data_IF_306142339264
#
_entry.id   IF_306142339264
#
_cell.length_a   1.000
_cell.length_b   1.000
_cell.length_c   1.000
_cell.angle_alpha   90.00
_cell.angle_beta   90.00
_cell.angle_gamma   90.00
#
_symmetry.space_group_name_H-M   'P 1'
#
loop_
_entity.id
_entity.type
_entity.pdbx_description
1 polymer ?
#
# COMPACT_ATOMS: atom_id res chain seq x y z
N UNK A 1 -1.20 -12.37 9.99
CA UNK A 1 -0.45 -12.26 9.05
C UNK A 1 -0.21 -12.81 8.24
N UNK A 2 -0.22 -13.14 6.75
CA UNK A 2 0.24 -14.04 6.03
C UNK A 2 1.69 -14.19 5.66
N UNK A 3 2.33 -14.83 6.55
CA UNK A 3 4.23 -15.29 6.38
C UNK A 3 4.16 -16.02 5.49
N UNK A 4 4.77 -15.54 4.22
CA UNK A 4 5.56 -16.18 2.75
C UNK A 4 6.65 -15.97 3.30
N UNK A 5 7.88 -16.93 2.95
CA UNK A 5 9.29 -17.05 3.16
C UNK A 5 9.76 -16.38 1.57
N UNK A 6 9.34 -14.85 1.67
CA UNK A 6 9.95 -14.41 0.16
C UNK A 6 10.87 -13.61 0.33
N UNK A 7 11.84 -13.78 -1.27
CA UNK A 7 12.97 -13.64 -1.31
C UNK A 7 13.12 -12.40 -2.14
N UNK A 8 12.14 -12.32 -2.82
CA UNK A 8 11.59 -11.04 -3.64
C UNK A 8 10.15 -10.78 -3.81
N UNK A 9 10.14 -9.16 -3.77
CA UNK A 9 8.43 -8.92 -4.24
C UNK A 9 8.65 -7.92 -5.06
N UNK A 10 8.16 -7.86 -6.23
CA UNK A 10 7.64 -6.76 -7.42
C UNK A 10 6.42 -6.72 -7.68
N UNK A 11 6.07 -5.58 -8.23
CA UNK A 11 4.93 -5.47 -8.31
C UNK A 11 4.52 -5.33 -9.70
N UNK A 12 4.07 -6.10 -10.20
CA UNK A 12 3.85 -6.79 -11.97
C UNK A 12 2.68 -5.41 -12.45
N UNK A 13 1.76 -5.01 -12.01
CA UNK A 13 0.97 -4.53 -12.64
C UNK A 13 -0.04 -3.98 -11.80
N UNK A 14 -0.34 -2.36 -10.99
CA UNK A 14 -0.86 -2.29 -10.32
C UNK A 14 -1.40 -0.64 -11.04
N UNK A 15 -3.16 -0.86 -11.19
CA UNK A 15 -3.80 0.31 -11.39
C UNK A 15 -3.59 1.27 -10.19
N UNK A 16 -3.69 2.57 -10.79
CA UNK A 16 -3.66 3.64 -9.96
C UNK A 16 -5.08 3.71 -9.26
N UNK A 17 -5.66 4.57 -8.27
CA UNK A 17 -7.09 4.32 -8.10
C UNK A 17 -7.87 5.17 -9.11
N UNK A 18 -8.58 4.31 -9.18
CA UNK A 18 -9.69 4.56 -10.54
C UNK A 18 -11.05 5.17 -9.20
N UNK A 19 -11.07 6.59 -9.59
CA UNK A 19 -12.08 6.74 -9.20
C UNK A 19 -13.13 6.70 -9.72
N UNK A 20 -14.27 5.77 -10.11
CA UNK A 20 -15.37 6.25 -10.70
C UNK A 20 -16.25 7.55 -10.61
N UNK A 21 -16.41 8.47 -11.55
CA UNK A 21 -17.13 9.83 -11.25
C UNK A 21 -18.46 9.02 -11.31
N UNK A 22 -18.76 9.19 -9.94
CA UNK A 22 -20.05 9.02 -9.18
C UNK A 22 -20.90 10.31 -9.35
N UNK A 23 -22.04 10.10 -9.38
CA UNK A 23 -23.08 11.61 -9.48
C UNK A 23 -22.78 12.01 -8.62
N UNK A 24 -23.89 13.41 -8.06
CA UNK A 24 -23.38 14.43 -7.13
C UNK A 24 -23.87 14.38 -6.06
N UNK A 25 -24.54 13.05 -5.41
CA UNK A 25 -24.71 12.38 -4.17
C UNK A 25 -24.92 11.10 -4.28
N UNK A 26 -23.78 10.17 -5.07
CA UNK A 26 -23.47 9.04 -4.44
C UNK A 26 -21.51 8.89 -3.69
N UNK A 27 -22.26 7.66 -2.87
CA UNK A 27 -20.38 7.56 -2.57
C UNK A 27 -19.12 7.52 -3.80
N UNK A 28 -18.02 7.99 -3.64
CA UNK A 28 -17.44 7.70 -4.83
C UNK A 28 -16.62 6.54 -4.39
N UNK A 29 -17.38 5.39 -5.58
CA UNK A 29 -16.92 4.36 -5.72
C UNK A 29 -15.42 4.31 -6.26
N UNK A 30 -14.50 3.79 -5.55
CA UNK A 30 -12.68 3.29 -6.05
C UNK A 30 -12.72 2.11 -5.96
N UNK A 31 -12.32 1.85 -6.93
CA UNK A 31 -11.42 0.13 -7.48
C UNK A 31 -9.91 0.32 -7.07
N UNK A 32 -9.39 -0.67 -6.45
CA UNK A 32 -7.67 -0.63 -6.86
C UNK A 32 -7.72 -2.39 -7.62
N UNK A 33 -6.90 -2.82 -8.09
CA UNK A 33 -6.49 -3.85 -8.06
C UNK A 33 -4.98 -3.41 -8.67
N UNK A 34 -3.83 -4.68 -8.17
CA UNK A 34 -2.44 -4.56 -8.06
C UNK A 34 -2.41 -6.46 -7.99
N UNK A 35 -1.41 -6.55 -8.84
CA UNK A 35 -0.40 -7.78 -8.74
C UNK A 35 0.60 -7.86 -8.32
N UNK A 36 0.88 -8.82 -7.26
CA UNK A 36 2.11 -8.89 -6.54
C UNK A 36 3.08 -10.56 -7.10
N UNK A 37 4.30 -10.33 -7.50
CA UNK A 37 4.62 -11.64 -7.68
C UNK A 37 6.06 -11.68 -6.45
N UNK A 38 5.44 -12.61 -5.60
CA UNK A 38 6.49 -12.89 -4.77
C UNK A 38 7.33 -14.61 -5.24
N UNK A 39 8.53 -14.02 -5.21
CA UNK A 39 10.07 -15.29 -5.49
C UNK A 39 9.88 -15.73 -3.99
N UNK A 40 9.43 -16.92 -3.55
CA UNK A 40 9.79 -17.75 -2.67
C UNK A 40 11.36 -18.11 -2.27
N UNK A 41 11.79 -18.24 -0.93
CA UNK A 41 13.49 -19.28 -0.94
C UNK A 41 13.83 -20.18 -1.92
N UNK A 42 12.80 -21.38 -1.78
CA UNK A 42 12.21 -22.39 -2.67
C UNK A 42 12.93 -22.44 -4.22
N UNK A 43 12.51 -20.98 -4.82
CA UNK A 43 12.41 -20.19 -6.28
C UNK A 43 10.75 -20.87 -6.66
N UNK A 44 9.90 -21.14 -5.59
CA UNK A 44 8.48 -20.85 -6.20
C UNK A 44 8.21 -19.81 -6.41
N UNK A 45 7.90 -19.39 -7.40
CA UNK A 45 6.81 -17.84 -8.20
C UNK A 45 5.52 -18.12 -7.09
N UNK A 46 4.84 -17.25 -6.66
CA UNK A 46 3.23 -16.89 -5.93
C UNK A 46 3.40 -15.50 -7.10
N UNK A 47 1.66 -15.47 -7.56
CA UNK A 47 1.24 -13.82 -7.57
C UNK A 47 0.04 -14.29 -6.92
N UNK A 48 -0.04 -12.95 -6.14
CA UNK A 48 -0.85 -12.22 -5.34
C UNK A 48 -1.84 -11.29 -5.94
N UNK A 49 -3.51 -11.47 -6.08
CA UNK A 49 -4.14 -10.08 -6.68
C UNK A 49 -4.72 -9.70 -5.65
N UNK A 50 -4.54 -8.47 -5.20
CA UNK A 50 -5.23 -7.58 -4.43
C UNK A 50 -6.09 -6.97 -4.86
N UNK A 51 -7.47 -6.81 -4.80
CA UNK A 51 -9.15 -6.24 -5.35
C UNK A 51 -9.33 -5.71 -4.06
N UNK A 52 -9.66 -4.36 -3.91
CA UNK A 52 -10.06 -3.62 -3.00
C UNK A 52 -11.41 -2.82 -3.55
N UNK A 53 -13.02 -3.14 -3.49
CA UNK A 53 -13.58 -1.77 -3.64
C UNK A 53 -14.05 -1.14 -2.38
N UNK A 54 -14.61 0.00 -2.51
CA UNK A 54 -14.97 0.76 -1.62
C UNK A 54 -15.35 0.16 -0.62
N UNK A 55 -13.80 0.46 0.20
CA UNK A 55 -14.36 0.06 2.15
C UNK A 55 -13.91 1.20 2.42
N UNK A 56 -14.37 2.08 3.30
CA UNK A 56 -14.48 3.24 4.32
C UNK A 56 -13.16 3.19 5.16
N UNK A 57 -13.05 1.24 5.66
CA UNK A 57 -11.87 0.86 6.45
C UNK A 57 -11.08 0.77 5.97
N UNK A 58 -10.69 0.80 4.25
CA UNK A 58 -9.18 0.58 3.49
C UNK A 58 -9.18 2.42 3.71
N UNK A 59 -9.60 3.49 3.32
CA UNK A 59 -9.46 4.36 3.01
C UNK A 59 -8.40 5.38 4.86
N UNK A 60 -9.69 4.63 5.41
CA UNK A 60 -9.19 5.23 7.07
C UNK A 60 -7.93 4.46 7.33
N UNK A 61 -7.57 3.52 7.02
CA UNK A 61 -6.28 2.86 6.99
C UNK A 61 -5.28 2.75 5.88
N UNK A 62 -5.32 3.55 5.11
CA UNK A 62 -4.20 4.32 3.88
C UNK A 62 -3.83 5.92 4.21
N UNK A 63 -4.72 6.54 5.00
CA UNK A 63 -4.70 7.69 6.19
C UNK A 63 -3.37 7.50 7.04
N UNK A 64 -4.27 6.64 8.01
CA UNK A 64 -3.29 6.26 9.28
C UNK A 64 -1.64 5.84 8.73
N UNK A 65 -1.71 4.87 7.48
CA UNK A 65 -0.31 4.45 7.08
C UNK A 65 0.35 5.58 6.99
N UNK A 66 0.08 6.60 6.33
CA UNK A 66 0.51 7.95 5.28
C UNK A 66 1.03 8.74 6.63
N UNK A 67 -0.10 9.39 7.18
CA UNK A 67 0.15 10.27 8.82
C UNK A 67 1.38 9.30 9.28
N UNK A 68 1.37 8.36 9.44
CA UNK A 68 2.24 7.38 10.09
C UNK A 68 3.69 7.49 9.87
N UNK A 69 4.26 7.08 8.22
CA UNK A 69 4.99 7.10 6.92
C UNK A 69 5.65 8.66 7.28
N UNK A 70 4.61 9.78 7.61
CA UNK A 70 5.25 11.14 7.58
C UNK A 70 5.72 11.28 8.72
N UNK A 71 5.25 10.83 9.91
CA UNK A 71 5.52 11.07 11.13
C UNK A 71 7.32 10.25 10.86
N UNK A 72 6.92 9.27 10.69
CA UNK A 72 8.28 8.67 11.08
C UNK A 72 9.38 9.04 10.42
N UNK A 73 9.32 9.74 9.38
CA UNK A 73 10.24 10.74 8.14
C UNK A 73 10.58 11.77 8.57
N UNK A 74 9.93 12.63 9.62
CA UNK A 74 9.94 13.71 10.24
C UNK A 74 11.39 13.24 11.08
N UNK A 75 10.93 12.67 12.11
CA UNK A 75 11.88 12.07 13.51
C UNK A 75 13.03 11.66 13.00
N UNK A 76 13.17 10.73 11.17
CA UNK A 76 14.40 10.64 11.14
C UNK A 76 15.09 11.62 10.76
N UNK A 77 14.58 12.79 9.82
CA UNK A 77 15.33 13.84 9.92
C UNK A 77 16.03 14.85 11.12
N UNK A 78 14.67 14.92 11.93
CA UNK A 78 15.12 15.27 13.41
C UNK A 78 16.25 14.57 13.93
N UNK A 79 16.32 13.35 14.07
CA UNK A 79 17.35 12.66 14.63
C UNK A 79 18.42 13.15 13.85
N UNK A 80 18.56 12.99 12.43
CA UNK A 80 20.42 13.73 11.77
C UNK A 80 20.39 15.31 12.17
N UNK A 81 19.57 16.05 12.10
CA UNK A 81 19.97 17.32 12.41
C UNK A 81 20.35 17.46 14.08
N UNK A 82 19.75 16.37 14.82
CA UNK A 82 20.25 16.50 16.47
C UNK A 82 21.75 15.74 16.37
N UNK A 83 22.22 15.17 15.82
CA UNK A 83 23.37 14.58 16.05
C UNK A 83 24.73 15.46 15.20
N UNK A 84 24.36 16.62 14.80
CA UNK A 84 25.11 17.67 14.22
C UNK A 84 25.62 18.23 15.26
N UNK A 85 25.76 18.40 16.81
CA UNK A 85 25.62 19.29 17.79
C UNK A 85 26.83 18.79 18.57
#
# INVERSE_FOLDING_TARGET
MLDLPAKNVTILEGSNIHVLLSMPYSVQDFYTNIDVLAELDNGTQVIIEIQVHHQNFFINHLWAYLCSQVNQNLEKIRQREGDTH
#
